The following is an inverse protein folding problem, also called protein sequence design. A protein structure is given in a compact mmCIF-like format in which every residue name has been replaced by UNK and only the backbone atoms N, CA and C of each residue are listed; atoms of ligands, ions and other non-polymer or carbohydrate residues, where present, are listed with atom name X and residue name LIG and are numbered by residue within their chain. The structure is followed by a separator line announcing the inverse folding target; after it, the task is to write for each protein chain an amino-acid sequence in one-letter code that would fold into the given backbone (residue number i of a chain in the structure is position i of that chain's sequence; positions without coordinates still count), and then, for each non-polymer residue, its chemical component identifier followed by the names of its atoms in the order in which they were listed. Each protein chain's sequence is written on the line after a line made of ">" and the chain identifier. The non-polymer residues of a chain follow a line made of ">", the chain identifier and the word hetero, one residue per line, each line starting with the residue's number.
data_IF_668596018483
#
_entry.id   IF_668596018483
#
_cell.length_a   1.000
_cell.length_b   1.000
_cell.length_c   1.000
_cell.angle_alpha   90.00
_cell.angle_beta   90.00
_cell.angle_gamma   90.00
#
_symmetry.space_group_name_H-M   'P 1'
#
loop_
_entity.id
_entity.type
_entity.pdbx_description
1 polymer ?
#
# COMPACT_ATOMS: atom_id res chain seq x y z
N UNK A 1 17.27 1.64 13.95
CA UNK A 1 16.52 1.03 13.46
C UNK A 1 16.44 2.11 11.98
N UNK A 2 16.26 1.46 10.69
CA UNK A 2 16.17 1.96 9.84
C UNK A 2 14.46 2.63 9.35
N UNK A 3 14.18 3.69 9.41
CA UNK A 3 12.58 4.09 10.00
C UNK A 3 11.77 3.04 8.44
N UNK A 4 12.71 3.16 7.20
CA UNK A 4 12.47 2.59 6.13
C UNK A 4 11.66 0.63 5.98
N UNK A 5 12.56 0.38 6.68
CA UNK A 5 12.32 -1.34 7.17
C UNK A 5 11.07 -1.48 8.13
N UNK A 6 10.75 -0.50 9.25
CA UNK A 6 9.90 -0.33 9.66
C UNK A 6 8.45 -0.47 9.77
N UNK A 7 8.91 0.95 8.09
CA UNK A 7 7.26 0.94 7.51
C UNK A 7 7.02 0.47 6.76
N UNK A 8 8.17 -0.27 5.87
CA UNK A 8 8.04 -1.53 4.73
C UNK A 8 7.16 -2.76 5.49
N UNK A 9 7.55 -3.10 6.89
CA UNK A 9 7.36 -4.53 7.65
C UNK A 9 5.98 -4.27 7.92
N UNK A 10 5.34 -2.89 8.93
CA UNK A 10 3.90 -2.35 8.74
C UNK A 10 3.24 -2.47 7.38
N UNK A 11 3.28 -2.24 6.21
CA UNK A 11 2.55 -1.98 4.94
C UNK A 11 2.57 -3.71 4.76
N UNK A 12 3.57 -4.19 4.68
CA UNK A 12 3.68 -5.62 4.22
C UNK A 12 2.14 -6.43 5.39
N UNK A 13 2.32 -6.38 6.52
CA UNK A 13 1.15 -6.65 7.69
C UNK A 13 0.06 -6.35 7.18
N UNK A 14 -0.60 -4.97 7.04
CA UNK A 14 -1.80 -4.67 5.98
C UNK A 14 -1.97 -5.51 5.09
N UNK A 15 -1.16 -5.22 4.07
CA UNK A 15 -1.05 -5.89 2.74
C UNK A 15 -1.77 -7.86 3.30
N UNK A 16 -1.13 -8.20 4.17
CA UNK A 16 -1.36 -9.30 4.40
C UNK A 16 -2.72 -9.48 5.13
N UNK A 17 -3.15 -8.27 5.95
CA UNK A 17 -4.57 -8.49 6.97
C UNK A 17 -5.40 -8.39 5.36
N UNK A 18 -5.35 -7.88 4.91
CA UNK A 18 -6.19 -7.80 3.08
C UNK A 18 -6.25 -9.13 2.48
N UNK A 19 -5.24 -9.96 2.93
CA UNK A 19 -5.44 -11.15 2.02
C UNK A 19 -4.30 -10.70 1.04
N UNK A 20 -3.61 -10.13 0.80
CA UNK A 20 -2.56 -9.36 -0.56
C UNK A 20 -0.99 -9.76 -0.28
N UNK A 21 -1.03 -11.05 -1.01
CA UNK A 21 0.47 -11.70 -0.80
C UNK A 21 1.72 -10.82 -1.68
N UNK A 22 2.56 -9.86 -1.00
CA UNK A 22 3.84 -9.24 -1.77
C UNK A 22 4.51 -10.12 -2.05
N UNK A 23 4.84 -11.49 -2.47
CA UNK A 23 5.56 -11.78 -2.54
C UNK A 23 5.52 -12.83 -3.98
N UNK A 24 6.53 -12.21 -5.09
CA UNK A 24 7.02 -13.14 -6.23
C UNK A 24 6.15 -12.12 -7.32
N UNK A 25 5.25 -12.80 -8.51
CA UNK A 25 4.38 -11.93 -9.73
C UNK A 25 3.46 -11.27 -9.05
N UNK A 26 2.67 -11.70 -7.64
CA UNK A 26 1.52 -11.20 -6.97
C UNK A 26 1.83 -9.84 -6.28
N UNK A 27 2.71 -9.41 -6.53
CA UNK A 27 2.45 -7.45 -6.10
C UNK A 27 2.56 -6.71 -6.91
N UNK A 28 2.63 -7.20 -8.73
CA UNK A 28 1.39 -6.34 -9.59
C UNK A 28 0.04 -6.91 -9.77
N UNK A 29 -0.29 -7.61 -9.00
CA UNK A 29 -1.48 -8.01 -8.93
C UNK A 29 -2.30 -6.63 -9.11
N UNK A 30 -3.44 -6.31 -9.90
CA UNK A 30 -4.31 -4.83 -10.00
C UNK A 30 -5.01 -5.45 -8.66
N UNK A 31 -5.34 -4.70 -7.88
CA UNK A 31 -6.56 -4.62 -6.73
C UNK A 31 -7.87 -5.27 -7.49
N UNK A 32 -8.32 -4.50 -8.82
CA UNK A 32 -9.91 -4.61 -9.00
C UNK A 32 -10.21 -6.22 -10.05
N UNK A 33 -8.79 -5.79 -11.31
CA UNK A 33 -9.01 -6.72 -12.01
C UNK A 33 -8.52 -8.18 -11.63
N UNK A 34 -7.50 -8.75 -11.12
CA UNK A 34 -6.54 -9.34 -10.95
C UNK A 34 -7.18 -9.92 -9.50
N UNK A 35 -7.61 -9.16 -8.41
CA UNK A 35 -7.33 -9.30 -7.07
C UNK A 35 -9.28 -9.51 -6.53
N UNK A 36 -9.99 -9.02 -7.69
CA UNK A 36 -11.35 -8.86 -7.31
C UNK A 36 -11.75 -8.13 -6.42
N UNK A 37 -10.91 -6.99 -5.68
CA UNK A 37 -11.19 -6.46 -4.66
C UNK A 37 -12.24 -5.32 -4.74
N UNK A 38 -13.06 -5.11 -4.07
CA UNK A 38 -14.05 -4.09 -4.36
C UNK A 38 -13.41 -2.63 -4.01
N UNK A 39 -13.52 -1.47 -4.39
CA UNK A 39 -13.54 -0.48 -4.45
C UNK A 39 -13.50 0.11 -3.01
N UNK A 40 -14.26 -0.58 -2.31
CA UNK A 40 -14.65 0.11 -1.07
C UNK A 40 -13.76 -0.12 -0.35
N UNK A 41 -12.82 -1.89 -0.47
CA UNK A 41 -12.10 -2.30 0.31
C UNK A 41 -10.40 -1.90 -0.16
N UNK A 42 -10.25 -1.41 -1.39
CA UNK A 42 -9.22 -0.98 -1.59
C UNK A 42 -9.14 0.58 -1.17
N UNK A 43 -10.01 1.54 -0.80
CA UNK A 43 -10.09 2.58 -0.42
C UNK A 43 -10.23 2.46 1.27
N UNK A 44 -10.44 1.28 2.30
CA UNK A 44 -10.50 1.12 3.32
C UNK A 44 -8.64 0.35 3.27
N UNK A 45 -8.42 -0.38 2.39
CA UNK A 45 -6.73 -0.55 2.65
C UNK A 45 -5.71 0.56 2.64
N UNK A 46 -5.66 1.74 1.49
CA UNK A 46 -5.03 2.74 1.54
C UNK A 46 -5.48 3.32 3.31
N UNK A 47 -6.46 3.43 3.48
CA UNK A 47 -6.52 4.52 5.06
C UNK A 47 -6.01 3.51 6.13
N UNK A 48 -5.80 2.53 5.87
CA UNK A 48 -5.16 1.76 7.12
C UNK A 48 -3.46 1.80 6.61
N UNK A 49 -3.04 1.71 5.37
CA UNK A 49 -1.53 2.07 5.06
C UNK A 49 -1.32 3.59 6.06
N UNK A 50 -1.57 4.45 5.69
CA UNK A 50 -1.86 5.88 6.04
C UNK A 50 -2.09 6.14 7.63
N UNK A 51 -2.99 5.12 7.75
CA UNK A 51 -2.76 5.46 9.41
C UNK A 51 -1.97 4.53 10.21
N UNK A 52 -1.64 3.41 10.02
CA UNK A 52 -0.11 2.32 10.55
C UNK A 52 1.05 3.09 9.77
N UNK A 53 1.47 3.78 9.21
CA UNK A 53 2.20 4.64 8.82
C UNK A 53 2.82 6.19 9.00
N UNK A 54 1.47 6.42 9.58
CA UNK A 54 1.19 8.06 9.63
C UNK A 54 1.87 8.81 8.60
N UNK A 55 1.27 8.48 7.23
CA UNK A 55 1.70 9.27 5.97
C UNK A 55 0.05 9.77 5.38
N UNK A 56 0.43 10.70 4.43
CA UNK A 56 -0.94 10.71 3.59
C UNK A 56 -0.39 10.81 2.07
N UNK A 57 -1.01 9.64 1.37
CA UNK A 57 -1.34 9.90 -0.10
C UNK A 57 -2.20 10.72 -0.12
N UNK A 58 -1.55 11.20 -1.27
CA UNK A 58 -2.41 12.43 -2.61
C UNK A 58 -3.77 11.50 -3.25
N UNK A 59 -4.45 12.05 -2.88
CA UNK A 59 -5.68 11.12 -4.03
C UNK A 59 -5.10 10.52 -5.41
N UNK A 60 -4.59 12.08 -5.62
CA UNK A 60 -4.11 12.09 -7.38
C UNK A 60 -3.29 10.93 -7.50
N UNK A 61 -2.36 10.50 -6.74
CA UNK A 61 -1.05 9.86 -6.53
C UNK A 61 -1.58 8.20 -6.56
N UNK A 62 -2.76 8.12 -5.63
CA UNK A 62 -3.79 6.76 -5.37
C UNK A 62 -4.52 6.06 -6.42
N UNK A 63 -5.41 7.58 -7.54
CA UNK A 63 -5.64 7.19 -8.30
C UNK A 63 -4.84 6.62 -9.76
N UNK A 64 -3.32 6.66 -9.67
CA UNK A 64 -2.72 6.10 -10.65
C UNK A 64 -2.01 4.81 -9.89
N UNK A 65 -2.56 4.18 -8.66
CA UNK A 65 -1.48 3.08 -7.62
C UNK A 65 -2.83 1.86 -7.82
N UNK A 66 -2.80 1.11 -8.72
CA UNK A 66 -3.65 -0.16 -8.73
C UNK A 66 -3.17 -1.19 -8.36
N UNK A 67 -1.70 -1.60 -7.86
CA UNK A 67 -1.46 -2.47 -7.99
C UNK A 67 -0.45 -2.32 -6.48
N UNK A 68 -0.28 -3.47 -5.41
CA UNK A 68 0.32 -3.31 -3.95
C UNK A 68 1.96 -2.70 -4.33
N UNK A 69 2.77 -3.22 -5.48
CA UNK A 69 4.01 -2.45 -5.79
C UNK A 69 3.93 -0.86 -5.73
N UNK A 70 3.07 -0.64 -6.43
CA UNK A 70 2.69 0.98 -6.87
C UNK A 70 2.42 2.07 -5.15
N UNK A 71 1.80 1.27 -5.07
CA UNK A 71 1.50 1.69 -3.23
C UNK A 71 2.44 1.91 -2.63
N UNK A 72 3.50 0.68 -2.50
CA UNK A 72 4.79 0.70 -1.82
C UNK A 72 5.82 2.04 -2.15
N UNK A 73 5.87 2.01 -3.49
CA UNK A 73 6.83 2.66 -3.99
C UNK A 73 5.99 3.93 -3.38
N UNK A 74 4.71 4.30 -3.67
CA UNK A 74 4.33 5.64 -3.39
C UNK A 74 5.14 5.64 -1.81
N UNK A 75 4.31 5.03 -1.06
CA UNK A 75 5.07 5.00 0.87
C UNK A 75 6.18 5.56 0.90
N UNK A 76 6.98 4.79 0.15
CA UNK A 76 8.49 5.10 0.36
C UNK A 76 9.43 6.20 0.05
N UNK A 77 8.49 6.34 -1.38
CA UNK A 77 8.82 7.71 -2.17
C UNK A 77 8.31 9.31 -1.53
N UNK A 78 7.35 9.48 -0.52
CA UNK A 78 7.09 10.36 0.32
C UNK A 78 8.29 11.28 1.49
N UNK A 79 8.82 12.01 1.09
CA UNK A 79 9.69 12.73 2.22
C UNK A 79 9.16 12.77 3.55
N UNK A 80 9.63 11.37 4.19
CA UNK A 80 9.20 11.86 5.74
C UNK A 80 9.93 12.89 6.13
N UNK A 81 8.93 14.22 6.26
CA UNK A 81 8.96 15.46 6.72
C UNK A 81 9.68 15.18 8.37
N UNK A 82 10.81 15.28 8.50
CA UNK A 82 11.50 14.93 10.02
C UNK A 82 11.83 16.40 10.60
#
# INVERSE_FOLDING_TARGET
>A
MNQHFSQLKKAVEVFHSYGISLVGPRKNDHFIKQLNMDPVFVKGLIFELEYNLQVVLQDELLGNACTPKEVIKLLLNIPQDN
#
